data_IF_850417073255
#
_entry.id   IF_850417073255
#
_cell.length_a   1.000
_cell.length_b   1.000
_cell.length_c   1.000
_cell.angle_alpha   90.00
_cell.angle_beta   90.00
_cell.angle_gamma   90.00
#
_symmetry.space_group_name_H-M   'P 1'
#
loop_
_entity.id
_entity.type
_entity.pdbx_description
1 polymer ?
#
# COMPACT_ATOMS: atom_id res chain seq x y z
N UNK A 1 14.40 4.41 -4.24
CA UNK A 1 14.74 3.44 -3.34
C UNK A 1 14.07 1.59 -3.71
N UNK A 2 13.86 1.07 -2.76
CA UNK A 2 13.71 -0.20 -2.61
C UNK A 2 12.62 -0.99 -1.69
N UNK A 3 11.59 -1.39 -2.54
CA UNK A 3 10.51 -2.50 -0.59
C UNK A 3 10.62 -3.63 -1.35
N UNK A 4 9.95 -4.38 -0.19
CA UNK A 4 9.93 -5.79 -0.72
C UNK A 4 8.18 -5.88 0.46
N UNK A 5 7.21 -6.49 -0.23
CA UNK A 5 5.93 -6.65 -0.23
C UNK A 5 5.48 -8.43 -0.71
N UNK A 6 4.53 -8.84 0.03
CA UNK A 6 4.03 -9.97 -0.39
C UNK A 6 3.17 -9.80 -1.59
N UNK A 7 2.18 -8.64 -1.84
CA UNK A 7 1.86 -7.77 -2.53
C UNK A 7 2.14 -6.77 -3.33
N UNK A 8 1.99 -6.75 -5.02
CA UNK A 8 2.26 -5.33 -5.37
C UNK A 8 2.17 -4.05 -4.42
N UNK A 9 0.43 -4.16 -4.52
CA UNK A 9 0.44 -2.67 -3.38
C UNK A 9 1.04 -2.18 -2.07
N UNK A 10 1.55 -3.27 -1.52
CA UNK A 10 2.04 -3.56 -0.33
C UNK A 10 3.43 -3.19 -0.53
N UNK A 11 4.50 -3.59 -1.44
CA UNK A 11 5.26 -3.15 -1.92
C UNK A 11 5.35 -1.33 -2.40
N UNK A 12 4.60 -0.88 -3.31
CA UNK A 12 4.15 0.21 -3.82
C UNK A 12 4.21 0.95 -3.23
N UNK A 13 3.20 1.11 -1.62
CA UNK A 13 2.88 1.66 -0.73
C UNK A 13 3.98 1.83 -0.05
N UNK A 14 5.00 0.95 0.32
CA UNK A 14 6.25 0.84 1.07
C UNK A 14 7.01 1.80 0.27
N UNK A 15 7.37 1.40 -1.15
CA UNK A 15 8.31 2.72 -1.58
C UNK A 15 8.01 3.78 -1.47
N UNK A 16 6.41 4.14 -2.11
CA UNK A 16 6.35 5.16 -1.71
C UNK A 16 6.41 6.50 -0.51
N UNK A 17 5.75 5.66 1.11
CA UNK A 17 6.48 6.46 1.98
C UNK A 17 8.34 5.98 2.25
N UNK A 18 8.68 5.15 2.12
CA UNK A 18 10.28 5.41 1.80
C UNK A 18 11.16 6.41 0.80
N UNK A 19 10.08 7.26 0.01
CA UNK A 19 10.81 8.14 -0.64
C UNK A 19 11.14 9.43 0.00
N UNK A 20 11.02 9.68 1.55
CA UNK A 20 11.48 11.07 2.09
C UNK A 20 10.90 12.17 1.38
N UNK A 21 9.57 12.12 0.86
CA UNK A 21 8.85 13.06 0.09
C UNK A 21 7.66 13.77 0.99
N UNK A 22 7.16 12.93 2.27
CA UNK A 22 6.07 13.45 3.06
C UNK A 22 4.97 12.76 2.47
N UNK A 23 5.25 11.91 1.14
CA UNK A 23 4.14 11.35 0.68
C UNK A 23 3.73 9.72 1.23
N UNK A 24 2.74 9.74 2.09
CA UNK A 24 2.92 8.27 3.10
C UNK A 24 1.80 7.24 2.07
N UNK A 25 1.33 7.55 0.88
CA UNK A 25 0.89 6.81 -0.02
C UNK A 25 0.34 7.51 -1.01
N UNK A 26 -0.71 7.14 -2.04
CA UNK A 26 -1.42 7.52 -3.05
C UNK A 26 -2.24 8.89 -2.44
N UNK A 27 -2.78 9.04 -1.67
CA UNK A 27 -3.82 10.09 -1.81
C UNK A 27 -3.62 11.14 -1.31
N UNK A 28 -2.04 11.53 -0.97
CA UNK A 28 -1.34 12.91 -1.33
C UNK A 28 -0.17 12.74 -2.01
N UNK A 29 0.28 13.95 -2.61
CA UNK A 29 -0.67 15.15 -3.33
C UNK A 29 -1.87 14.10 -4.28
N UNK A 30 -2.83 15.17 -3.70
CA UNK A 30 -4.34 14.83 -4.59
C UNK A 30 -4.29 15.90 -5.86
N UNK A 31 -3.86 15.82 -7.09
CA UNK A 31 -4.70 16.53 -8.19
C UNK A 31 -5.62 16.29 -8.66
N UNK A 32 -7.07 16.04 -7.84
CA UNK A 32 -7.95 15.30 -8.54
C UNK A 32 -8.91 17.11 -8.63
N UNK A 33 -8.62 18.02 -8.25
CA UNK A 33 -8.94 19.39 -8.67
C UNK A 33 -8.74 20.06 -9.63
N UNK A 34 -7.38 19.43 -10.53
CA UNK A 34 -6.69 20.10 -11.47
C UNK A 34 -7.74 20.22 -12.60
N UNK A 35 -7.76 20.56 -13.84
CA UNK A 35 -8.55 20.40 -14.86
C UNK A 35 -7.81 19.13 -15.50
N UNK A 36 -9.32 18.34 -15.98
CA UNK A 36 -9.11 17.56 -16.79
C UNK A 36 -7.25 17.12 -18.05
N UNK A 37 -7.46 18.36 -18.47
CA UNK A 37 -6.01 18.46 -19.75
C UNK A 37 -4.76 18.59 -19.09
N UNK A 38 -4.92 19.26 -18.13
CA UNK A 38 -3.59 19.06 -17.31
C UNK A 38 -3.52 17.68 -16.52
N UNK A 39 -4.07 17.04 -15.92
CA UNK A 39 -4.20 15.65 -15.28
C UNK A 39 -3.57 14.85 -16.32
N UNK A 40 -3.88 15.12 -17.77
CA UNK A 40 -3.89 13.86 -18.83
C UNK A 40 -2.59 14.44 -19.59
N UNK A 41 -2.28 15.83 -19.52
CA UNK A 41 -0.86 16.08 -19.70
C UNK A 41 -0.03 15.80 -18.60
N UNK A 42 0.01 15.67 -17.79
CA UNK A 42 0.97 15.19 -16.88
C UNK A 42 1.09 13.74 -17.02
N UNK A 43 -0.01 12.89 -17.07
CA UNK A 43 0.41 11.17 -17.20
C UNK A 43 0.65 10.93 -18.95
N UNK A 44 0.43 11.86 -19.76
CA UNK A 44 1.29 11.47 -21.00
C UNK A 44 2.67 11.58 -21.15
N UNK A 45 3.02 12.56 -20.08
CA UNK A 45 5.08 12.81 -20.31
C UNK A 45 5.21 12.25 -18.83
N UNK A 46 6.11 11.86 -18.77
CA UNK A 46 7.62 11.17 -17.98
C UNK A 46 7.64 12.66 -16.47
N UNK A 47 7.35 12.32 -15.37
CA UNK A 47 7.03 13.02 -14.77
C UNK A 47 7.55 12.62 -12.97
N UNK A 48 7.97 13.41 -11.73
CA UNK A 48 8.11 12.90 -10.88
C UNK A 48 6.92 12.48 -10.06
N UNK A 49 6.25 13.07 -10.56
CA UNK A 49 4.20 12.84 -9.63
C UNK A 49 3.40 12.68 -10.73
N UNK A 50 3.87 11.62 -11.18
CA UNK A 50 3.18 11.06 -12.40
C UNK A 50 2.25 9.91 -11.73
N UNK A 51 2.98 9.24 -10.94
CA UNK A 51 1.77 8.61 -10.04
C UNK A 51 1.31 8.92 -9.14
N UNK A 52 0.84 9.93 -8.86
CA UNK A 52 0.23 10.78 -8.10
C UNK A 52 -0.85 11.35 -8.77
N UNK A 53 -0.39 11.98 -10.23
CA UNK A 53 -1.71 12.17 -11.48
C UNK A 53 -2.53 11.26 -11.80
N UNK A 54 -1.95 9.70 -12.15
CA UNK A 54 -2.55 8.36 -12.38
C UNK A 54 -3.46 7.95 -11.25
N UNK A 55 -3.29 8.39 -9.47
CA UNK A 55 -4.15 8.05 -8.80
C UNK A 55 -5.43 8.76 -8.93
N UNK A 56 -4.99 10.35 -9.10
CA UNK A 56 -5.89 11.41 -9.18
C UNK A 56 -6.71 11.47 -10.08
N UNK A 57 -6.47 10.69 -11.73
CA UNK A 57 -7.25 10.36 -12.56
C UNK A 57 -8.45 8.87 -12.59
N UNK A 58 -7.88 8.37 -11.33
CA UNK A 58 -9.09 7.11 -10.70
C UNK A 58 -9.65 7.55 -10.26
N UNK A 59 -9.45 8.79 -9.09
CA UNK A 59 -10.36 9.57 -8.36
C UNK A 59 -11.47 10.49 -9.44
N UNK A 60 -11.01 10.67 -10.40
CA UNK A 60 -11.62 11.68 -11.22
C UNK A 60 -12.99 10.70 -12.18
N UNK A 61 -12.17 9.25 -11.89
CA UNK A 61 -14.01 8.33 -12.43
C UNK A 61 -12.71 7.86 -14.21
N UNK A 62 -11.69 8.20 -14.03
CA UNK A 62 -11.37 7.49 -15.37
C UNK A 62 -11.17 6.07 -15.56
N UNK A 63 -11.39 5.61 -16.92
CA UNK A 63 -11.15 3.84 -16.98
C UNK A 63 -10.02 3.79 -16.72
N UNK A 64 -9.85 2.31 -16.83
CA UNK A 64 -8.50 1.81 -16.71
C UNK A 64 -7.62 2.02 -18.07
N UNK A 65 -8.99 1.97 -19.23
CA UNK A 65 -8.56 2.26 -20.76
C UNK A 65 -7.53 3.45 -20.70
N UNK A 66 -8.35 4.28 -20.40
CA UNK A 66 -7.63 5.98 -20.68
C UNK A 66 -6.43 6.28 -20.37
N UNK A 67 -6.02 5.44 -18.75
CA UNK A 67 -4.91 5.75 -18.00
C UNK A 67 -3.83 5.17 -18.62
N UNK A 68 -4.34 4.14 -19.19
CA UNK A 68 -3.56 2.89 -20.25
C UNK A 68 -2.94 3.79 -21.98
N UNK A 69 -4.21 4.02 -22.21
CA UNK A 69 -3.83 5.38 -23.23
C UNK A 69 -3.08 6.48 -23.18
N UNK A 70 -3.46 7.20 -22.14
CA UNK A 70 -2.26 7.99 -22.12
C UNK A 70 -0.90 7.48 -21.53
N UNK A 71 -0.61 6.61 -20.41
CA UNK A 71 0.37 6.21 -19.34
C UNK A 71 1.67 5.54 -20.31
N UNK A 72 0.85 4.72 -21.10
CA UNK A 72 1.63 3.26 -21.22
C UNK A 72 1.70 2.17 -20.99
N UNK A 73 1.67 2.66 -19.35
CA UNK A 73 1.96 1.63 -18.08
C UNK A 73 0.75 0.29 -18.46
N UNK A 74 1.25 -1.05 -18.40
CA UNK A 74 0.70 -1.87 -18.19
C UNK A 74 -0.49 -2.12 -17.29
N UNK A 75 -1.72 -2.60 -17.85
CA UNK A 75 -2.89 -2.43 -17.35
C UNK A 75 -2.58 -3.12 -16.05
N UNK A 76 -2.05 -4.65 -15.60
CA UNK A 76 -2.17 -4.96 -14.91
C UNK A 76 -2.02 -4.23 -13.33
N UNK A 77 -0.66 -3.04 -13.63
CA UNK A 77 -0.51 -2.24 -12.64
C UNK A 77 -1.52 -1.38 -12.16
N UNK A 78 -1.81 -0.60 -13.66
CA UNK A 78 -3.03 0.40 -13.02
C UNK A 78 -4.20 -0.43 -12.18
N UNK A 79 -4.13 -1.37 -12.98
CA UNK A 79 -5.37 -1.89 -12.09
C UNK A 79 -5.10 -2.04 -10.49
N UNK A 80 -3.93 -1.94 -10.10
CA UNK A 80 -3.57 -2.19 -8.63
C UNK A 80 -3.31 -1.18 -8.06
N UNK A 81 -2.80 0.03 -9.12
CA UNK A 81 -3.38 1.10 -8.41
C UNK A 81 -4.53 1.79 -8.16
N UNK A 82 -5.33 1.25 -9.26
CA UNK A 82 -7.06 1.89 -9.30
C UNK A 82 -7.50 1.13 -8.05
N UNK A 83 -7.12 -0.16 -7.46
CA UNK A 83 -8.02 -0.90 -6.58
C UNK A 83 -7.00 -0.38 -4.99
N UNK A 84 -5.99 0.35 -4.98
CA UNK A 84 -5.72 0.94 -3.66
C UNK A 84 -6.77 2.11 -3.85
N UNK A 85 -6.85 2.93 -4.80
CA UNK A 85 -7.78 4.19 -4.69
C UNK A 85 -8.97 4.66 -4.49
N UNK A 86 -9.36 3.14 -5.34
CA UNK A 86 -10.40 2.68 -4.64
C UNK A 86 -11.27 2.25 -3.10
N UNK A 87 -10.12 1.47 -2.64
CA UNK A 87 -9.96 1.26 -1.17
C UNK A 87 -10.26 2.43 0.06
N UNK A 88 -9.43 3.99 -0.88
CA UNK A 88 -9.77 5.11 0.04
C UNK A 88 -11.58 5.40 0.44
N UNK A 89 -12.29 5.07 -0.76
CA UNK A 89 -13.52 5.22 -0.54
C UNK A 89 -14.16 4.54 0.80
N UNK A 90 -13.98 3.25 0.99
CA UNK A 90 -14.30 2.81 2.13
C UNK A 90 -13.24 3.12 3.23
N UNK A 91 -12.39 3.84 3.35
CA UNK A 91 -11.44 4.44 4.42
C UNK A 91 -12.25 5.70 4.96
N UNK A 92 -12.77 6.63 4.35
CA UNK A 92 -13.43 7.94 3.89
C UNK A 92 -14.90 7.67 4.34
N UNK A 93 -15.28 6.27 4.37
CA UNK A 93 -16.71 5.97 5.37
C UNK A 93 -16.84 6.25 6.90
N UNK A 94 -15.16 5.93 7.48
CA UNK A 94 -15.33 6.55 8.88
C UNK A 94 -15.21 5.36 9.63
N UNK A 95 -15.65 4.08 9.23
CA UNK A 95 -16.15 2.70 10.00
C UNK A 95 -15.02 2.03 10.19
N UNK A 96 -13.81 2.01 10.62
CA UNK A 96 -12.56 1.64 10.83
C UNK A 96 -13.35 0.07 11.41
N UNK A 97 -13.41 -1.03 11.10
CA UNK A 97 -13.55 -2.30 11.42
C UNK A 97 -12.05 -2.93 11.49
N UNK A 98 -11.78 -4.07 12.32
CA UNK A 98 -10.64 -5.04 12.61
C UNK A 98 -10.06 -5.01 10.78
N UNK A 99 -11.49 -5.86 10.14
CA UNK A 99 -11.42 -6.52 8.91
C UNK A 99 -10.74 -5.52 7.84
N UNK A 100 -11.53 -4.35 7.98
CA UNK A 100 -11.53 -3.28 7.26
C UNK A 100 -9.70 -2.40 7.52
N UNK A 101 -9.65 -2.54 8.70
CA UNK A 101 -8.03 -2.21 8.74
C UNK A 101 -7.09 -2.73 8.24
N UNK A 102 -7.21 -4.41 8.73
CA UNK A 102 -6.39 -5.74 8.22
C UNK A 102 -6.37 -5.47 6.54
N UNK A 103 -7.60 -5.66 6.04
CA UNK A 103 -7.00 -5.35 4.21
C UNK A 103 -6.29 -4.14 4.06
N UNK A 104 -6.41 -2.93 4.60
CA UNK A 104 -5.82 -1.66 4.21
C UNK A 104 -4.07 -1.87 4.22
N UNK A 105 -3.83 -2.67 5.47
CA UNK A 105 -2.78 -2.88 6.16
C UNK A 105 -2.05 -4.32 4.79
N UNK A 106 -2.86 -4.76 4.34
CA UNK A 106 -2.41 -5.72 3.67
C UNK A 106 -1.73 -5.07 1.80
N UNK A 107 -2.52 -4.33 1.89
CA UNK A 107 -2.52 -3.48 0.65
C UNK A 107 -1.18 -2.16 1.00
N UNK A 108 -0.59 -2.41 1.88
CA UNK A 108 0.33 -1.16 2.47
C UNK A 108 0.28 -0.24 3.21
N UNK A 109 -1.06 0.49 3.07
CA UNK A 109 -1.57 2.08 4.12
C UNK A 109 -0.63 1.86 5.10
N UNK A 110 -0.20 3.24 5.32
CA UNK A 110 0.47 3.85 6.48
C UNK A 110 -0.67 3.77 7.40
N UNK A 111 -0.36 3.82 8.88
CA UNK A 111 -1.28 4.25 9.88
C UNK A 111 -1.38 5.54 9.88
N UNK A 112 -0.74 6.41 9.46
CA UNK A 112 -0.78 7.93 8.73
C UNK A 112 -1.61 8.12 7.71
N UNK A 113 -1.93 7.55 6.68
CA UNK A 113 -2.22 7.44 5.35
C UNK A 113 -4.04 6.76 5.81
N UNK A 114 -4.07 6.35 6.85
CA UNK A 114 -5.61 5.59 7.21
C UNK A 114 -6.06 6.46 8.21
N UNK A 115 -5.41 7.25 9.02
CA UNK A 115 -5.49 8.34 9.86
C UNK A 115 -6.20 9.22 9.17
N UNK A 116 -5.36 9.41 7.90
CA UNK A 116 -5.66 10.84 7.40
C UNK A 116 -7.09 11.16 6.26
N UNK A 117 -7.32 9.75 5.48
CA UNK A 117 -8.30 8.98 5.02
C UNK A 117 -9.83 9.02 5.87
N UNK A 118 -9.97 8.15 7.07
CA UNK A 118 -10.97 8.58 8.04
C UNK A 118 -10.82 9.81 8.83
N UNK A 119 -10.10 10.74 9.14
CA UNK A 119 -9.82 11.48 9.65
C UNK A 119 -9.75 11.43 11.30
N UNK A 120 -9.13 10.67 11.81
CA UNK A 120 -8.51 9.77 12.65
C UNK A 120 -7.04 10.11 13.26
N UNK A 121 -6.28 10.31 14.23
CA UNK A 121 -4.22 10.21 14.42
C UNK A 121 -3.93 9.34 14.05
N UNK A 122 -3.33 9.07 13.96
CA UNK A 122 -2.05 8.18 13.68
C UNK A 122 -1.74 7.54 14.44
N UNK A 123 -1.76 7.63 15.71
CA UNK A 123 -1.56 7.07 17.39
C UNK A 123 -3.02 6.38 17.43
N UNK A 124 -4.16 7.07 17.19
CA UNK A 124 -5.59 5.87 17.42
C UNK A 124 -5.01 4.69 16.53
N UNK A 125 -4.84 5.18 15.05
CA UNK A 125 -4.89 3.80 14.10
C UNK A 125 -4.02 2.79 14.32
N UNK A 126 -2.72 3.70 15.08
CA UNK A 126 -1.99 2.29 15.61
C UNK A 126 -2.60 1.50 17.31
N UNK A 127 -2.98 2.43 18.08
CA UNK A 127 -3.60 2.07 18.97
C UNK A 127 -4.46 0.69 18.12
N UNK A 128 -5.66 0.96 17.86
CA UNK A 128 -6.43 -0.11 17.35
C UNK A 128 -6.00 -1.11 16.60
N UNK A 129 -5.13 -0.86 15.51
CA UNK A 129 -3.94 -1.90 15.08
C UNK A 129 -2.94 -2.82 16.29
N UNK A 130 -2.73 -2.15 17.34
CA UNK A 130 -2.10 -3.42 18.43
C UNK A 130 -3.77 -3.87 19.30
N UNK A 131 -4.50 -3.14 19.61
CA UNK A 131 -5.77 -3.89 20.33
C UNK A 131 -6.18 -4.86 19.38
N UNK A 132 -6.56 -5.08 17.89
CA UNK A 132 -6.97 -5.48 17.51
C UNK A 132 -6.02 -7.23 16.91
N UNK A 133 -4.54 -7.22 17.13
CA UNK A 133 -3.55 -7.95 16.92
C UNK A 133 -3.54 -8.16 15.57
N UNK A 134 -3.63 -6.93 14.72
CA UNK A 134 -3.54 -6.77 13.32
C UNK A 134 -1.71 -6.09 13.43
N UNK A 135 -1.04 -7.09 13.50
CA UNK A 135 0.68 -6.70 13.66
C UNK A 135 1.46 -7.50 12.37
N UNK A 136 2.43 -7.04 11.89
CA UNK A 136 3.32 -7.35 10.89
C UNK A 136 3.78 -8.36 11.00
N UNK A 137 4.31 -9.36 10.47
CA UNK A 137 5.35 -10.41 10.00
C UNK A 137 6.48 -9.99 9.78
N UNK A 138 7.61 -10.65 9.96
CA UNK A 138 9.17 -10.30 9.38
C UNK A 138 9.54 -11.86 8.76
N UNK A 139 9.57 -11.78 7.34
CA UNK A 139 9.40 -12.78 6.32
C UNK A 139 11.05 -12.83 6.09
N UNK A 140 11.88 -14.12 5.83
CA UNK A 140 13.22 -13.81 5.39
C UNK A 140 13.21 -14.06 4.16
N UNK A 141 14.42 -13.55 3.62
CA UNK A 141 14.85 -13.70 2.04
C UNK A 141 15.55 -15.11 2.15
N UNK A 142 14.91 -16.07 1.28
CA UNK A 142 16.04 -17.07 1.24
C UNK A 142 16.31 -17.55 -0.39
N UNK A 143 16.43 -16.77 -1.21
CA UNK A 143 16.43 -17.32 -2.51
C UNK A 143 15.71 -18.35 -3.13
N UNK A 144 14.95 -19.29 -2.59
CA UNK A 144 14.02 -20.22 -2.98
C UNK A 144 12.85 -20.76 -2.35
N UNK A 145 11.96 -19.45 -1.92
CA UNK A 145 10.83 -18.91 -1.82
C UNK A 145 10.45 -20.28 -0.48
N UNK A 146 11.41 -20.69 0.79
CA UNK A 146 11.00 -21.40 1.82
C UNK A 146 11.76 -23.24 1.34
N UNK A 147 12.13 -23.03 0.27
CA UNK A 147 12.32 -24.82 -0.20
C UNK A 147 13.55 -25.23 0.82
N UNK A 148 14.41 -24.35 1.43
CA UNK A 148 15.63 -24.60 2.32
C UNK A 148 15.45 -23.32 3.52
N UNK A 149 16.26 -24.24 4.60
CA UNK A 149 16.05 -23.28 5.26
C UNK A 149 17.24 -22.26 5.24
N UNK A 150 16.87 -20.51 5.26
CA UNK A 150 18.25 -19.62 4.96
C UNK A 150 18.82 -19.62 6.36
N UNK A 151 20.08 -19.19 7.12
CA UNK A 151 20.90 -19.24 7.95
C UNK A 151 21.17 -17.05 7.96
N UNK A 152 20.92 -16.44 6.96
CA UNK A 152 21.62 -15.20 6.65
C UNK A 152 20.07 -14.58 7.03
N UNK A 153 20.44 -13.89 8.20
CA UNK A 153 19.34 -12.62 8.87
C UNK A 153 18.90 -11.53 7.88
N UNK A 154 18.54 -12.18 6.57
CA UNK A 154 17.95 -10.95 5.73
C UNK A 154 16.15 -10.49 5.37
N UNK A 155 15.83 -9.99 6.47
CA UNK A 155 14.09 -10.07 6.86
C UNK A 155 13.52 -8.80 5.66
N UNK A 156 12.07 -8.73 5.51
CA UNK A 156 11.65 -7.41 5.53
C UNK A 156 9.96 -7.57 6.19
N UNK A 157 8.93 -6.64 6.61
CA UNK A 157 8.03 -6.74 6.74
C UNK A 157 6.82 -7.00 6.00
N UNK A 158 5.82 -7.74 6.57
CA UNK A 158 4.55 -7.86 5.34
C UNK A 158 3.27 -8.23 6.58
N UNK A 159 2.26 -7.64 6.08
CA UNK A 159 1.00 -8.02 6.42
C UNK A 159 0.28 -9.30 6.45
N UNK A 160 0.71 -10.16 5.45
CA UNK A 160 0.75 -11.75 5.48
C UNK A 160 0.55 -12.66 7.10
N UNK A 161 -0.01 -13.72 7.10
CA UNK A 161 -0.15 -14.39 8.19
C UNK A 161 1.23 -15.05 8.85
N UNK A 162 1.63 -14.75 9.53
CA UNK A 162 2.95 -15.55 10.14
C UNK A 162 2.94 -17.15 10.09
N UNK A 163 4.13 -17.83 9.25
CA UNK A 163 4.02 -18.98 9.13
C UNK A 163 3.94 -19.98 10.66
N UNK A 164 5.12 -19.43 11.46
CA UNK A 164 5.20 -19.45 12.77
C UNK A 164 5.20 -18.11 13.17
N UNK A 165 5.06 -18.17 15.23
CA UNK A 165 5.54 -17.27 15.68
C UNK A 165 6.69 -17.69 16.97
N UNK A 166 7.38 -16.87 16.79
CA UNK A 166 8.13 -17.47 17.91
C UNK A 166 8.09 -16.80 19.43
N UNK A 167 7.86 -17.30 20.40
CA UNK A 167 7.28 -17.13 21.52
C UNK A 167 8.79 -18.12 22.49
N UNK A 168 9.50 -17.43 23.04
CA UNK A 168 10.47 -17.72 23.99
C UNK A 168 11.57 -18.33 23.31
N UNK A 169 11.96 -18.33 22.33
CA UNK A 169 12.83 -19.06 21.03
C UNK A 169 12.37 -20.34 20.60
N UNK A 170 11.00 -21.00 21.06
CA UNK A 170 10.62 -22.14 19.92
C UNK A 170 9.79 -21.32 19.50
N UNK A 171 9.86 -22.09 17.72
CA UNK A 171 9.17 -22.08 16.89
C UNK A 171 7.48 -22.86 17.25
N UNK A 172 6.22 -21.79 17.64
CA UNK A 172 4.72 -22.24 17.05
C UNK A 172 4.69 -22.12 15.60
N UNK A 173 4.48 -23.30 15.22
CA UNK A 173 3.84 -23.45 14.19
C UNK A 173 2.03 -23.25 14.12
N UNK A 174 1.45 -22.29 13.13
CA UNK A 174 0.56 -22.23 13.04
C UNK A 174 -0.35 -22.35 11.94
N UNK A 175 -0.37 -23.81 11.51
CA UNK A 175 -1.21 -24.44 10.71
C UNK A 175 -2.92 -24.47 10.70
#
# INVERSE_FOLDING_TARGET
VMAIGRTFKEALNKAIRSLEQDAYGLAFPDYSSLEDEEVKRAIRTPNPNRLWYIASAFRKGYSLQEVYELSKIDPWFLENIRQIVEFEKVLKEGNLTPEVLRMAKEMGYSDMEIGRLTGMGEEEVRRLRYEWNILPAFKGVDTCAGEFVAYTPYYYSSYERPYYTLEDGEFLDQD
#
